data_IF_472340402938
#
_entry.id   IF_472340402938
#
_cell.length_a   1.000
_cell.length_b   1.000
_cell.length_c   1.000
_cell.angle_alpha   90.00
_cell.angle_beta   90.00
_cell.angle_gamma   90.00
#
_symmetry.space_group_name_H-M   'P 1'
#
loop_
_entity.id
_entity.type
_entity.pdbx_description
1 polymer ?
#
# COMPACT_ATOMS: atom_id res chain seq x y z
N UNK A 1 -43.19 14.81 9.73
CA UNK A 1 -41.87 15.10 9.87
C UNK A 1 -42.08 13.77 11.14
N UNK A 2 -41.24 12.65 10.53
CA UNK A 2 -40.30 11.56 11.07
C UNK A 2 -39.30 12.12 11.60
N UNK A 3 -38.83 11.84 12.43
CA UNK A 3 -37.39 11.88 12.96
C UNK A 3 -36.42 11.92 12.12
N UNK A 4 -35.55 12.35 11.83
CA UNK A 4 -34.01 11.95 10.88
C UNK A 4 -33.66 11.37 11.68
N UNK A 5 -33.52 9.99 11.42
CA UNK A 5 -32.64 8.98 11.86
C UNK A 5 -31.23 9.35 11.87
N UNK A 6 -30.30 9.99 12.53
CA UNK A 6 -29.20 10.53 12.72
C UNK A 6 -28.54 9.65 12.61
N UNK A 7 -27.16 9.18 11.50
CA UNK A 7 -26.45 8.13 11.77
C UNK A 7 -25.63 7.59 12.73
N UNK A 8 -25.68 6.63 13.27
CA UNK A 8 -24.60 6.28 14.58
C UNK A 8 -23.35 7.37 14.42
N UNK A 9 -22.90 7.71 15.35
CA UNK A 9 -21.65 8.07 15.55
C UNK A 9 -20.42 7.48 15.56
N UNK A 10 -19.47 7.20 14.38
CA UNK A 10 -18.80 6.05 14.37
C UNK A 10 -17.53 6.49 15.66
N UNK A 11 -17.24 5.72 16.10
CA UNK A 11 -15.78 5.89 17.21
C UNK A 11 -14.20 5.28 16.63
N UNK A 12 -14.69 4.28 15.89
CA UNK A 12 -13.18 3.80 15.42
C UNK A 12 -13.60 3.73 13.95
N UNK A 13 -12.47 3.50 13.53
CA UNK A 13 -12.32 2.62 11.42
C UNK A 13 -10.80 2.04 11.44
N UNK A 14 -11.25 1.04 10.98
CA UNK A 14 -9.68 0.01 10.97
C UNK A 14 -9.61 -0.72 9.76
N UNK A 15 -8.24 -0.77 9.06
CA UNK A 15 -7.92 -1.51 7.95
C UNK A 15 -6.72 -1.56 7.79
N UNK A 16 -6.74 -2.45 6.69
CA UNK A 16 -5.02 -2.94 6.01
C UNK A 16 -4.91 -2.83 4.55
N UNK A 17 -3.75 -2.05 4.12
CA UNK A 17 -3.39 -2.17 2.57
C UNK A 17 -2.22 -3.25 2.45
N UNK A 18 -2.70 -3.88 1.38
CA UNK A 18 -1.24 -4.66 0.87
C UNK A 18 -0.86 -3.96 -0.47
N UNK A 19 0.57 -3.82 -0.86
CA UNK A 19 1.10 -3.15 -2.14
C UNK A 19 2.17 -3.38 -2.67
N UNK A 20 1.98 -4.04 -3.70
CA UNK A 20 3.07 -5.42 -4.65
C UNK A 20 3.02 -4.52 -5.95
N UNK A 21 4.16 -4.81 -6.45
CA UNK A 21 4.02 -5.29 -8.01
C UNK A 21 3.20 -6.29 -8.48
N UNK A 22 2.24 -5.98 -9.80
CA UNK A 22 1.77 -7.02 -10.20
C UNK A 22 3.06 -7.90 -10.63
N UNK A 23 2.86 -9.32 -11.01
CA UNK A 23 4.07 -10.02 -11.67
C UNK A 23 3.42 -9.99 -12.75
N UNK A 24 3.66 -8.99 -13.92
CA UNK A 24 3.54 -9.18 -15.25
C UNK A 24 4.87 -8.13 -15.46
N UNK A 25 4.86 -8.31 -17.13
CA UNK A 25 6.67 -8.14 -17.64
C UNK A 25 5.78 -6.99 -18.35
N UNK A 26 4.95 -6.99 -19.23
CA UNK A 26 3.99 -5.36 -19.47
C UNK A 26 3.20 -5.10 -18.85
N UNK A 27 3.10 -3.56 -18.77
CA UNK A 27 1.93 -3.10 -17.34
C UNK A 27 0.55 -3.49 -18.14
N UNK A 28 -0.19 -3.57 -18.00
CA UNK A 28 -1.29 -3.57 -17.84
C UNK A 28 -2.39 -2.73 -18.75
N UNK A 29 -2.46 -2.77 -19.59
CA UNK A 29 -3.62 -1.73 -20.20
C UNK A 29 -4.90 -1.57 -19.59
N UNK A 30 -5.77 -0.33 -19.84
CA UNK A 30 -6.81 -0.38 -19.26
C UNK A 30 -7.93 -1.01 -19.53
N UNK A 31 -8.19 -2.23 -20.74
CA UNK A 31 -9.24 -3.30 -20.74
C UNK A 31 -8.34 -4.76 -19.80
N UNK A 32 -7.50 -4.88 -19.90
CA UNK A 32 -7.05 -6.12 -18.44
C UNK A 32 -7.09 -5.64 -16.92
N UNK A 33 -6.57 -3.98 -17.26
CA UNK A 33 -6.72 -3.60 -15.56
C UNK A 33 -8.16 -3.85 -15.19
N UNK A 34 -8.73 -3.35 -16.35
CA UNK A 34 -10.89 -3.65 -15.90
C UNK A 34 -11.05 -4.86 -15.51
N UNK A 35 -10.33 -5.79 -16.41
CA UNK A 35 -10.96 -7.38 -16.58
C UNK A 35 -10.03 -7.79 -15.23
N UNK A 36 -8.61 -7.57 -14.93
CA UNK A 36 -8.18 -7.78 -12.96
C UNK A 36 -9.26 -7.61 -12.33
N UNK A 37 -9.55 -6.75 -12.46
CA UNK A 37 -10.59 -5.50 -11.07
C UNK A 37 -11.62 -5.87 -11.33
N UNK A 38 -12.24 -6.92 -12.06
CA UNK A 38 -13.44 -7.17 -12.33
C UNK A 38 -14.59 -6.00 -12.86
N UNK A 39 -14.36 -5.19 -13.31
CA UNK A 39 -14.91 -4.10 -14.41
C UNK A 39 -16.03 -4.64 -14.87
N UNK A 40 -17.19 -4.05 -14.97
CA UNK A 40 -18.29 -4.33 -16.13
C UNK A 40 -17.65 -3.18 -17.75
N UNK A 41 -18.32 -3.55 -18.62
CA UNK A 41 -17.85 -3.12 -19.86
C UNK A 41 -18.10 -1.55 -20.25
N UNK A 42 -19.05 -0.84 -19.26
CA UNK A 42 -19.19 0.41 -19.11
C UNK A 42 -18.62 1.07 -17.98
N UNK A 43 -18.31 0.70 -17.13
CA UNK A 43 -17.19 0.95 -15.80
C UNK A 43 -15.95 1.35 -16.18
N UNK A 44 -15.41 2.47 -16.05
CA UNK A 44 -14.21 3.04 -16.66
C UNK A 44 -13.11 2.56 -15.76
N UNK A 45 -12.04 2.89 -15.95
CA UNK A 45 -11.05 2.98 -15.12
C UNK A 45 -10.78 4.56 -14.86
N UNK A 46 -10.66 4.55 -13.84
CA UNK A 46 -10.67 6.13 -13.03
C UNK A 46 -9.28 6.86 -13.41
N UNK A 47 -9.53 8.15 -14.24
CA UNK A 47 -8.11 8.87 -14.10
C UNK A 47 -7.89 9.46 -12.95
N UNK A 48 -7.11 9.70 -12.91
CA UNK A 48 -6.60 10.77 -12.14
C UNK A 48 -6.42 12.01 -12.38
N UNK A 49 -6.42 13.14 -11.56
CA UNK A 49 -6.30 14.62 -12.39
C UNK A 49 -5.15 14.63 -12.79
N UNK A 50 -3.96 13.95 -12.21
CA UNK A 50 -3.01 13.67 -13.09
C UNK A 50 -2.50 12.37 -13.41
N UNK A 51 -1.63 12.25 -14.95
CA UNK A 51 -1.17 11.64 -15.87
C UNK A 51 -1.66 10.08 -15.65
N UNK A 52 -1.48 10.01 -14.01
CA UNK A 52 -1.22 8.05 -13.78
C UNK A 52 -3.05 7.53 -14.11
N UNK A 53 -2.91 6.33 -14.63
CA UNK A 53 -3.71 5.96 -14.86
C UNK A 53 -4.03 4.77 -13.59
N UNK A 54 -5.20 5.33 -12.84
CA UNK A 54 -6.10 4.55 -12.08
C UNK A 54 -7.26 4.14 -11.97
N UNK A 55 -7.30 2.46 -11.87
CA UNK A 55 -8.93 1.63 -11.48
C UNK A 55 -8.88 1.09 -10.11
N UNK A 56 -9.83 0.88 -9.61
CA UNK A 56 -10.43 0.75 -8.43
C UNK A 56 -11.33 -0.67 -8.75
N UNK A 57 -11.45 -1.09 -8.45
CA UNK A 57 -12.44 -2.73 -8.57
C UNK A 57 -13.91 -2.17 -7.38
N UNK A 58 -14.91 -2.73 -7.85
CA UNK A 58 -16.00 -2.49 -6.64
C UNK A 58 -15.53 -2.70 -5.59
N UNK A 59 -16.75 -2.47 -4.23
CA UNK A 59 -16.31 -3.24 -2.96
C UNK A 59 -16.72 -4.48 -2.62
N UNK A 60 -16.17 -5.37 -2.28
CA UNK A 60 -17.03 -6.77 -2.03
C UNK A 60 -16.69 -6.93 -0.16
N UNK A 61 -18.04 -7.66 0.04
CA UNK A 61 -18.37 -7.66 1.24
C UNK A 61 -17.88 -8.91 2.11
N UNK A 62 -17.55 -8.98 3.23
CA UNK A 62 -17.13 -10.44 4.10
C UNK A 62 -17.85 -9.86 5.13
N UNK A 63 -18.80 -11.09 5.41
CA UNK A 63 -19.88 -10.76 6.81
C UNK A 63 -18.45 -11.70 7.75
N UNK A 64 -18.44 -11.03 8.63
CA UNK A 64 -18.09 -11.46 10.04
C UNK A 64 -18.89 -11.31 11.25
N UNK A 65 -18.92 -12.42 11.93
CA UNK A 65 -19.42 -12.18 13.64
C UNK A 65 -18.50 -12.92 14.47
N UNK A 66 -17.31 -12.18 15.13
CA UNK A 66 -16.24 -12.66 15.82
C UNK A 66 -16.04 -11.74 17.18
N UNK A 67 -14.99 -11.93 17.87
CA UNK A 67 -14.66 -10.67 18.48
C UNK A 67 -13.78 -10.00 17.61
N UNK A 68 -13.76 -8.31 18.06
CA UNK A 68 -12.24 -7.38 17.96
C UNK A 68 -11.34 -7.86 18.64
N UNK A 69 -10.13 -7.54 17.98
CA UNK A 69 -8.83 -7.80 18.70
C UNK A 69 -8.74 -6.59 19.91
N UNK A 70 -8.07 -6.61 20.88
CA UNK A 70 -8.34 -5.87 22.27
C UNK A 70 -7.29 -6.12 23.12
N UNK A 71 -5.85 -5.13 23.12
CA UNK A 71 -4.44 -5.45 24.06
C UNK A 71 -4.87 -5.61 25.27
N UNK A 72 -6.31 -5.02 26.24
CA UNK A 72 -6.51 -5.41 27.46
C UNK A 72 -6.93 -6.84 27.55
N UNK A 73 -7.48 -7.64 26.67
CA UNK A 73 -7.84 -8.76 26.84
C UNK A 73 -9.64 -8.95 26.89
N UNK A 74 -10.15 -7.91 26.79
CA UNK A 74 -11.69 -7.69 26.29
C UNK A 74 -12.23 -8.28 25.25
N UNK A 75 -13.04 -9.19 25.01
CA UNK A 75 -13.74 -9.83 24.08
C UNK A 75 -15.20 -8.85 23.70
N UNK A 76 -14.89 -8.02 22.80
CA UNK A 76 -16.05 -7.45 21.95
C UNK A 76 -16.48 -8.75 20.95
N UNK A 77 -17.77 -9.36 20.93
CA UNK A 77 -18.53 -9.40 19.76
C UNK A 77 -18.68 -8.43 18.40
N UNK A 78 -18.55 -8.74 17.94
CA UNK A 78 -19.14 -7.77 16.68
C UNK A 78 -19.84 -8.68 15.57
N UNK A 79 -21.12 -7.99 14.71
CA UNK A 79 -21.64 -8.47 13.84
C UNK A 79 -21.54 -7.64 12.68
N UNK A 80 -21.48 -7.79 11.28
CA UNK A 80 -21.55 -6.46 10.30
C UNK A 80 -20.72 -7.28 8.71
N UNK A 81 -20.54 -6.03 8.18
CA UNK A 81 -19.52 -6.57 6.93
C UNK A 81 -18.30 -5.62 7.25
N UNK A 82 -17.13 -6.65 6.59
CA UNK A 82 -15.81 -5.60 6.25
C UNK A 82 -15.78 -5.58 4.71
N UNK A 83 -15.52 -3.98 4.59
CA UNK A 83 -15.44 -3.72 2.82
C UNK A 83 -14.05 -4.25 2.51
N UNK A 84 -13.72 -4.78 1.28
CA UNK A 84 -12.95 -4.93 0.52
C UNK A 84 -12.87 -4.60 -0.68
N UNK A 85 -11.58 -3.60 -1.44
CA UNK A 85 -11.34 -3.58 -2.52
C UNK A 85 -9.83 -3.72 -3.26
N UNK A 86 -10.24 -3.82 -4.42
CA UNK A 86 -8.56 -3.49 -5.03
C UNK A 86 -8.26 -2.43 -5.77
N UNK A 87 -7.00 -1.92 -5.62
CA UNK A 87 -6.23 -0.67 -6.76
C UNK A 87 -5.20 -1.16 -7.64
N UNK A 88 -5.42 -0.66 -9.12
CA UNK A 88 -4.45 -0.78 -9.52
C UNK A 88 -3.93 0.28 -10.43
N UNK A 89 -2.79 0.89 -10.46
CA UNK A 89 -1.75 1.82 -10.67
C UNK A 89 -1.29 1.69 -11.49
N UNK A 90 -1.03 2.17 -13.21
CA UNK A 90 -0.40 2.27 -14.03
C UNK A 90 -0.53 1.01 -14.82
N UNK A 91 -1.61 0.05 -14.26
CA UNK A 91 -1.24 -1.15 -14.83
C UNK A 91 0.21 -2.18 -14.25
N UNK A 92 0.46 -1.43 -13.06
CA UNK A 92 1.71 -2.00 -12.28
C UNK A 92 1.57 -2.74 -11.39
N UNK A 93 1.10 -1.46 -10.32
CA UNK A 93 1.05 -1.51 -9.03
C UNK A 93 -0.31 -1.88 -8.50
N UNK A 94 -0.25 -3.02 -7.82
CA UNK A 94 -1.83 -3.40 -7.15
C UNK A 94 -2.01 -3.59 -5.85
N UNK A 95 -2.81 -2.87 -5.40
CA UNK A 95 -2.98 -2.92 -3.54
C UNK A 95 -4.35 -3.06 -3.25
N UNK A 96 -4.50 -4.28 -2.36
CA UNK A 96 -5.96 -4.24 -1.64
C UNK A 96 -5.46 -4.31 -0.59
N UNK A 97 -6.89 -3.32 -0.15
CA UNK A 97 -7.46 -2.51 1.18
C UNK A 97 -8.56 -3.02 1.44
N UNK A 98 -8.39 -3.58 2.72
CA UNK A 98 -9.98 -4.17 3.92
C UNK A 98 -10.00 -3.02 4.62
N UNK A 99 -11.74 -2.91 4.68
CA UNK A 99 -11.74 -1.58 6.00
C UNK A 99 -13.43 -2.23 6.62
N UNK A 100 -13.81 -1.39 8.17
CA UNK A 100 -14.58 -1.34 8.39
C UNK A 100 -14.92 -0.04 9.49
N UNK A 101 -16.27 0.23 9.84
CA UNK A 101 -16.10 1.22 11.12
C UNK A 101 -16.85 0.59 11.95
N UNK A 102 -16.86 0.77 13.32
CA UNK A 102 -17.75 0.39 14.40
C UNK A 102 -18.28 1.79 14.73
N UNK A 103 -19.71 1.60 15.20
CA UNK A 103 -20.27 2.82 15.75
C UNK A 103 -20.21 2.67 17.07
N UNK A 104 -20.67 4.06 18.07
CA UNK A 104 -20.31 4.21 19.29
C UNK A 104 -21.37 2.72 20.18
N UNK A 105 -22.63 2.25 19.42
CA UNK A 105 -23.81 1.67 19.90
C UNK A 105 -23.59 0.84 18.78
N UNK A 106 -23.96 -0.39 19.49
CA UNK A 106 -24.63 -1.82 18.66
C UNK A 106 -26.04 -2.23 19.00
N UNK A 107 -27.23 -2.56 18.21
CA UNK A 107 -27.89 -3.39 18.30
C UNK A 107 -28.08 -4.42 20.03
N UNK A 108 -28.56 -4.08 20.64
CA UNK A 108 -29.12 -5.39 22.02
C UNK A 108 -29.03 -6.58 21.64
N UNK A 109 -29.59 -6.70 20.17
CA UNK A 109 -29.72 -8.26 19.78
C UNK A 109 -29.30 -8.15 18.29
N UNK A 110 -28.57 -9.11 17.84
CA UNK A 110 -28.05 -9.52 16.56
C UNK A 110 -29.27 -9.74 15.77
N UNK A 111 -29.45 -9.07 14.81
CA UNK A 111 -30.09 -8.40 13.57
C UNK A 111 -29.84 -10.13 12.16
N UNK A 112 -30.84 -9.67 11.27
CA UNK A 112 -31.11 -10.69 10.48
C UNK A 112 -29.98 -10.34 9.17
N UNK A 113 -29.45 -10.97 8.51
CA UNK A 113 -28.20 -10.38 7.79
C UNK A 113 -28.59 -9.26 6.85
N UNK A 114 -29.80 -8.92 6.23
CA UNK A 114 -29.85 -8.22 5.52
C UNK A 114 -29.63 -6.88 6.03
N UNK A 115 -29.60 -6.93 7.44
CA UNK A 115 -29.40 -5.63 8.33
C UNK A 115 -28.11 -5.01 7.90
N UNK A 116 -27.16 -6.19 8.25
CA UNK A 116 -25.72 -5.65 7.88
C UNK A 116 -24.90 -5.57 6.50
N UNK A 117 -26.09 -6.30 5.34
CA UNK A 117 -25.45 -6.26 4.06
C UNK A 117 -25.91 -4.67 3.85
N UNK A 118 -26.79 -4.12 3.98
CA UNK A 118 -27.35 -2.81 3.26
C UNK A 118 -26.64 -1.58 3.92
N UNK A 119 -25.47 -1.93 4.93
CA UNK A 119 -24.70 -1.12 5.79
C UNK A 119 -22.79 -1.49 5.34
N UNK A 120 -22.67 -1.46 4.19
CA UNK A 120 -21.15 -1.59 3.81
C UNK A 120 -20.03 -1.65 4.73
N UNK A 121 -19.19 -2.18 4.79
CA UNK A 121 -18.03 -1.81 6.38
C UNK A 121 -18.20 -1.30 7.51
N UNK A 122 -19.76 -1.49 7.52
CA UNK A 122 -20.13 -1.58 9.11
C UNK A 122 -19.83 -2.78 9.90
N UNK A 123 -19.48 -2.57 11.32
CA UNK A 123 -19.18 -3.62 12.25
C UNK A 123 -20.02 -3.17 13.12
N UNK A 124 -21.18 -3.59 14.22
CA UNK A 124 -21.98 -3.42 14.80
C UNK A 124 -21.65 -4.14 16.29
N UNK A 125 -20.43 -3.21 17.15
CA UNK A 125 -20.61 -4.30 18.84
C UNK A 125 -21.76 -4.63 19.58
N UNK A 126 -21.23 -5.74 20.56
CA UNK A 126 -22.43 -6.41 21.53
C UNK A 126 -21.88 -5.83 22.52
N UNK A 127 -22.46 -4.99 23.22
CA UNK A 127 -21.58 -4.20 24.82
C UNK A 127 -20.53 -2.95 24.15
N UNK A 128 -20.21 -2.61 25.72
CA UNK A 128 -19.34 -1.56 25.71
C UNK A 128 -18.10 -1.88 24.75
N UNK A 129 -18.13 -0.54 23.96
CA UNK A 129 -16.45 -0.71 23.46
C UNK A 129 -15.61 -0.29 23.89
N UNK A 130 -14.82 -0.67 24.33
CA UNK A 130 -13.16 -0.13 25.01
C UNK A 130 -12.91 0.44 23.53
N UNK A 131 -13.27 1.08 22.90
CA UNK A 131 -12.43 1.84 20.95
C UNK A 131 -10.83 2.04 21.65
N UNK A 132 -9.75 2.85 22.66
CA UNK A 132 -8.84 2.70 22.77
C UNK A 132 -7.93 1.49 22.78
N UNK A 133 -8.33 0.57 23.62
CA UNK A 133 -7.40 -1.29 23.74
C UNK A 133 -7.63 -1.68 22.02
N UNK A 134 -9.35 -1.57 22.03
CA UNK A 134 -9.35 -2.14 20.72
C UNK A 134 -8.26 -1.60 19.45
N UNK A 135 -8.33 -0.27 19.28
CA UNK A 135 -7.36 0.07 18.49
C UNK A 135 -5.89 -0.33 18.54
N UNK A 136 -5.30 -0.72 19.57
CA UNK A 136 -4.04 -1.25 19.94
C UNK A 136 -4.15 -2.51 19.60
N UNK A 137 -4.98 -3.16 19.82
CA UNK A 137 -5.18 -4.74 19.74
C UNK A 137 -5.53 -4.77 18.12
N UNK A 138 -5.75 -4.22 17.01
CA UNK A 138 -6.05 -3.89 15.68
C UNK A 138 -4.60 -3.91 15.44
N UNK A 139 -4.03 -2.80 16.07
CA UNK A 139 -2.21 -2.23 15.78
C UNK A 139 -1.85 -3.14 15.79
N UNK A 140 -1.36 -3.96 16.85
CA UNK A 140 -0.67 -5.43 17.39
C UNK A 140 -1.24 -6.51 16.72
N UNK A 141 -2.28 -7.21 15.91
CA UNK A 141 -2.60 -8.02 15.19
C UNK A 141 -3.39 -9.24 15.71
N UNK A 142 -3.96 -9.09 17.07
CA UNK A 142 -4.72 -9.69 17.67
C UNK A 142 -4.56 -11.11 17.93
N UNK A 143 -5.20 -11.68 18.17
CA UNK A 143 -5.16 -13.15 18.49
C UNK A 143 -5.94 -14.00 17.73
N UNK A 144 -5.59 -15.27 17.58
CA UNK A 144 -6.18 -16.52 16.93
C UNK A 144 -7.89 -16.53 17.06
N UNK A 145 -8.53 -16.21 15.94
CA UNK A 145 -9.86 -15.81 16.10
C UNK A 145 -10.55 -14.51 16.48
N UNK A 146 -9.52 -13.82 16.48
CA UNK A 146 -10.48 -12.13 16.38
C UNK A 146 -10.11 -12.09 15.18
N UNK A 147 -11.30 -11.06 14.91
CA UNK A 147 -11.29 -10.44 13.51
C UNK A 147 -9.81 -9.46 13.11
N UNK A 148 -9.02 -10.02 12.00
CA UNK A 148 -8.49 -10.01 11.22
C UNK A 148 -8.13 -9.04 9.78
N UNK A 149 -8.31 -8.00 9.51
CA UNK A 149 -8.56 -7.62 8.34
C UNK A 149 -7.62 -7.54 7.57
N UNK A 150 -6.26 -8.20 7.99
CA UNK A 150 -5.05 -8.17 7.33
C UNK A 150 -5.31 -9.40 6.12
N UNK A 151 -5.75 -10.29 7.00
CA UNK A 151 -6.23 -11.48 6.30
C UNK A 151 -7.07 -11.49 5.06
N UNK A 152 -8.61 -10.84 5.65
CA UNK A 152 -9.28 -10.52 4.46
C UNK A 152 -8.80 -9.43 3.10
N UNK A 153 -7.67 -8.77 3.38
CA UNK A 153 -7.13 -7.40 2.73
C UNK A 153 -5.90 -9.08 1.80
N UNK A 154 -5.28 -9.76 2.37
CA UNK A 154 -4.32 -10.80 1.94
C UNK A 154 -5.07 -11.87 0.78
N UNK A 155 -6.12 -12.61 1.16
CA UNK A 155 -7.17 -13.05 0.22
C UNK A 155 -7.25 -12.48 -0.72
N UNK A 156 -8.42 -11.04 -0.73
CA UNK A 156 -8.51 -10.06 -2.13
C UNK A 156 -6.55 -9.97 -3.05
N UNK A 157 -5.58 -9.69 -2.38
CA UNK A 157 -4.29 -9.90 -3.08
C UNK A 157 -3.88 -10.94 -3.43
N UNK A 158 -3.92 -12.10 -3.05
CA UNK A 158 -3.84 -13.46 -3.10
C UNK A 158 -4.53 -13.67 -4.06
N UNK A 159 -5.86 -13.69 -4.69
CA UNK A 159 -6.68 -14.22 -5.51
C UNK A 159 -6.14 -13.44 -6.65
N UNK A 160 -5.92 -11.95 -6.80
CA UNK A 160 -5.68 -11.27 -7.71
C UNK A 160 -4.27 -11.33 -8.29
N UNK A 161 -3.08 -11.35 -7.72
CA UNK A 161 -1.83 -12.15 -7.93
C UNK A 161 -2.32 -13.30 -8.43
N UNK A 162 -2.76 -14.19 -8.73
CA UNK A 162 -3.41 -15.84 -9.41
C UNK A 162 -3.66 -15.32 -10.68
N UNK A 163 -4.51 -14.17 -11.09
CA UNK A 163 -4.97 -14.18 -12.48
C UNK A 163 -4.70 -14.59 -13.50
N UNK A 164 -5.23 -15.29 -14.50
CA UNK A 164 -4.50 -15.59 -15.56
C UNK A 164 -4.09 -15.03 -16.93
N UNK A 165 -4.10 -13.64 -16.32
CA UNK A 165 -4.05 -12.28 -17.08
C UNK A 165 -2.21 -11.83 -16.98
N UNK A 166 -1.92 -12.79 -15.86
CA UNK A 166 -0.50 -12.31 -15.45
C UNK A 166 0.24 -13.24 -15.96
N UNK A 167 1.45 -13.27 -16.37
CA UNK A 167 2.40 -13.66 -16.92
C UNK A 167 3.42 -14.12 -16.09
N UNK A 168 2.95 -13.50 -14.73
CA UNK A 168 4.23 -14.03 -13.39
C UNK A 168 5.59 -13.69 -13.56
N UNK A 169 5.96 -12.44 -14.33
CA UNK A 169 7.68 -12.17 -15.13
C UNK A 169 7.35 -10.53 -14.39
N UNK A 170 8.01 -10.19 -13.47
CA UNK A 170 7.98 -8.82 -12.82
C UNK A 170 9.15 -8.43 -13.48
N UNK A 171 9.09 -6.84 -13.88
CA UNK A 171 10.05 -5.92 -14.46
C UNK A 171 11.34 -5.96 -13.66
N UNK A 172 11.03 -6.13 -12.45
CA UNK A 172 11.96 -6.26 -10.87
C UNK A 172 11.59 -7.13 -10.11
N UNK A 173 12.28 -7.76 -9.23
CA UNK A 173 12.46 -7.93 -7.59
C UNK A 173 11.58 -6.57 -7.07
N UNK A 174 10.51 -6.76 -6.25
CA UNK A 174 10.30 -6.25 -5.08
C UNK A 174 9.57 -7.16 -4.04
N UNK A 175 9.17 -7.02 -2.74
CA UNK A 175 8.80 -7.37 -1.54
C UNK A 175 7.13 -6.64 -1.96
N UNK A 176 6.26 -7.70 -1.57
CA UNK A 176 4.78 -6.92 -0.93
C UNK A 176 4.82 -5.88 0.23
N UNK A 177 4.53 -4.93 0.83
CA UNK A 177 4.35 -3.91 2.27
C UNK A 177 3.04 -4.10 2.92
N UNK A 178 2.98 -4.21 3.82
CA UNK A 178 1.62 -3.69 4.40
C UNK A 178 1.57 -2.46 5.18
N UNK A 179 0.25 -1.91 5.20
CA UNK A 179 -0.03 -1.23 5.92
C UNK A 179 -1.07 -1.37 6.85
N UNK A 180 -1.07 -1.31 7.98
CA UNK A 180 -2.11 -1.42 9.06
C UNK A 180 -2.68 -0.10 9.62
N UNK A 181 -3.85 0.56 9.71
CA UNK A 181 -4.50 1.95 10.15
C UNK A 181 -5.36 1.64 11.04
N UNK A 182 -5.53 2.70 12.21
CA UNK A 182 -6.82 2.63 13.30
C UNK A 182 -7.15 4.27 13.09
N UNK A 183 -8.22 4.65 13.07
CA UNK A 183 -8.73 6.33 13.30
C UNK A 183 -9.51 6.84 14.27
N UNK A 184 -9.46 7.32 15.31
CA UNK A 184 -10.20 7.44 16.29
C UNK A 184 -11.16 8.95 15.85
N UNK A 185 -12.19 9.52 16.46
CA UNK A 185 -12.39 10.55 16.71
C UNK A 185 -11.24 11.54 17.54
N UNK A 186 -11.35 12.38 17.04
CA UNK A 186 -10.69 13.65 17.31
C UNK A 186 -11.47 14.39 18.35
N UNK A 187 -10.41 15.21 19.45
CA UNK A 187 -11.51 15.67 19.99
C UNK A 187 -12.29 17.16 19.92
N UNK A 188 -13.49 17.07 20.42
CA UNK A 188 -14.36 18.54 19.51
C UNK A 188 -13.42 19.61 19.76
N UNK A 189 -13.28 19.82 17.59
CA UNK A 189 -12.71 21.30 17.65
C UNK A 189 -11.47 20.87 17.52
N UNK A 190 -10.92 19.79 17.08
CA UNK A 190 -9.47 19.68 17.02
C UNK A 190 -9.29 19.02 15.13
N UNK A 191 -8.28 19.42 14.43
CA UNK A 191 -8.06 19.19 13.25
C UNK A 191 -7.84 17.81 13.35
N UNK A 192 -7.56 17.12 12.38
CA UNK A 192 -6.76 15.70 12.24
C UNK A 192 -5.93 16.10 11.94
N UNK A 193 -5.07 14.74 13.06
CA UNK A 193 -3.59 14.39 13.56
C UNK A 193 -3.25 13.00 13.06
N UNK A 194 -2.07 12.54 13.35
CA UNK A 194 -1.45 11.23 13.17
C UNK A 194 -0.86 11.15 14.55
N UNK A 195 -1.22 10.51 15.49
CA UNK A 195 -0.18 10.31 16.70
C UNK A 195 0.49 9.29 17.04
N UNK A 196 0.84 8.38 15.74
CA UNK A 196 1.95 7.59 15.56
C UNK A 196 1.80 6.49 14.44
N UNK A 197 3.04 6.84 13.66
CA UNK A 197 3.21 5.93 12.34
C UNK A 197 4.66 5.35 12.56
N UNK A 198 4.61 3.73 12.84
CA UNK A 198 5.55 2.79 12.96
C UNK A 198 5.81 1.95 12.04
N UNK A 199 7.12 1.43 12.02
CA UNK A 199 7.83 0.15 11.67
C UNK A 199 7.60 -0.56 12.44
N UNK A 200 6.31 -2.07 12.52
CA UNK A 200 6.75 -3.46 13.26
C UNK A 200 6.99 -4.59 12.57
N UNK A 201 7.55 -5.45 13.29
CA UNK A 201 8.36 -6.68 12.81
C UNK A 201 7.28 -6.86 11.55
N UNK A 202 7.97 -8.19 10.73
CA UNK A 202 7.45 -8.42 9.41
C UNK A 202 7.81 -7.28 8.14
N UNK A 203 7.73 -5.81 8.62
CA UNK A 203 7.86 -5.19 7.28
C UNK A 203 6.31 -4.42 7.48
N UNK A 204 6.12 -4.79 8.41
CA UNK A 204 4.49 -4.11 8.87
C UNK A 204 4.69 -2.36 9.31
N UNK A 205 3.59 -1.14 8.41
CA UNK A 205 3.80 -0.70 8.32
C UNK A 205 2.62 -0.32 9.68
N UNK A 206 2.70 0.60 10.70
CA UNK A 206 1.15 0.95 11.55
C UNK A 206 1.06 2.18 11.76
N UNK A 207 -0.30 2.86 11.16
CA UNK A 207 -0.50 4.25 11.57
C UNK A 207 -1.75 4.11 12.20
N UNK A 208 -1.66 5.37 13.19
CA UNK A 208 -2.67 5.90 14.33
C UNK A 208 -3.07 6.80 14.37
N UNK A 209 -4.21 7.36 13.81
CA UNK A 209 -5.10 8.56 13.54
C UNK A 209 -6.55 9.17 14.18
N UNK A 210 -6.12 10.66 14.33
CA UNK A 210 -7.18 11.25 15.15
C UNK A 210 -7.78 12.23 14.17
N UNK A 211 -9.10 12.11 13.60
CA UNK A 211 -10.17 12.47 12.26
C UNK A 211 -11.29 13.26 13.18
N UNK A 212 -11.66 13.96 12.52
CA UNK A 212 -13.08 14.78 13.11
C UNK A 212 -14.49 13.83 12.93
N UNK A 213 -15.41 14.11 13.61
CA UNK A 213 -15.97 13.48 13.60
C UNK A 213 -17.22 13.74 12.39
N UNK A 214 -17.92 12.34 11.53
CA UNK A 214 -18.02 12.60 9.86
C UNK A 214 -17.17 12.06 9.23
N UNK A 215 -15.77 12.04 9.50
CA UNK A 215 -14.75 11.37 8.33
C UNK A 215 -15.75 9.99 7.73
N UNK A 216 -15.59 9.97 6.67
CA UNK A 216 -16.02 9.18 5.92
C UNK A 216 -15.19 7.91 5.92
N UNK A 217 -15.10 6.47 5.85
CA UNK A 217 -14.32 5.23 5.94
C UNK A 217 -13.65 4.91 4.51
N UNK A 218 -14.30 5.68 3.65
CA UNK A 218 -13.98 5.92 2.24
C UNK A 218 -12.81 6.70 1.74
N UNK A 219 -13.06 8.05 2.70
CA UNK A 219 -11.86 8.77 2.49
C UNK A 219 -10.59 8.30 3.21
N UNK A 220 -10.93 7.87 4.64
CA UNK A 220 -9.45 6.90 5.75
C UNK A 220 -8.83 5.78 4.59
N UNK A 221 -9.34 4.76 3.39
CA UNK A 221 -9.17 4.43 3.07
C UNK A 221 -8.33 4.68 1.71
N UNK A 222 -8.74 5.56 1.17
CA UNK A 222 -8.19 6.56 0.12
C UNK A 222 -6.58 7.20 0.77
N UNK A 223 -7.02 8.22 1.86
CA UNK A 223 -5.44 8.07 2.03
C UNK A 223 -4.36 7.32 2.79
N UNK A 224 -5.00 5.97 3.21
CA UNK A 224 -4.07 4.56 3.55
C UNK A 224 -3.97 4.21 2.14
N UNK A 225 -4.69 3.80 1.30
CA UNK A 225 -4.19 3.70 -0.14
C UNK A 225 -2.89 4.59 -0.65
N UNK A 226 -2.99 5.92 -0.37
CA UNK A 226 -1.96 6.50 -0.88
C UNK A 226 -0.90 6.57 0.10
N UNK A 227 -0.58 6.58 1.39
CA UNK A 227 0.60 6.36 2.18
C UNK A 227 0.92 5.21 1.78
N UNK A 228 -0.05 4.17 1.72
CA UNK A 228 0.84 2.46 1.21
C UNK A 228 1.66 2.73 -0.37
N UNK A 229 1.02 3.70 -0.73
CA UNK A 229 1.81 3.07 -2.14
C UNK A 229 3.26 4.17 -1.60
N UNK A 230 3.52 4.79 -1.54
CA UNK A 230 3.99 6.08 -1.27
C UNK A 230 5.13 5.29 -0.47
N UNK A 231 4.49 4.19 0.86
CA UNK A 231 5.85 3.84 1.49
C UNK A 231 6.19 2.34 1.04
N UNK A 232 5.26 2.06 -0.13
CA UNK A 232 6.19 0.93 -1.05
C UNK A 232 7.43 1.52 -2.12
N UNK A 233 6.60 2.37 -2.67
CA UNK A 233 7.97 3.19 -3.09
C UNK A 233 9.22 3.40 -2.86
N UNK A 234 9.48 4.60 -2.01
CA UNK A 234 10.49 4.27 -0.96
C UNK A 234 10.95 3.28 -0.88
N UNK A 235 10.25 2.01 0.11
CA UNK A 235 11.18 0.99 0.41
C UNK A 235 11.78 0.22 -0.78
N UNK A 236 10.77 -0.24 -1.68
CA UNK A 236 11.63 -0.99 -2.52
C UNK A 236 12.59 0.01 -3.27
N UNK A 237 12.79 1.13 -3.80
CA UNK A 237 13.74 2.11 -4.18
C UNK A 237 15.61 2.23 -3.33
N UNK A 238 15.08 2.07 -2.18
CA UNK A 238 16.07 1.74 -0.81
C UNK A 238 17.06 0.47 -0.94
N UNK A 239 15.91 -0.89 -1.26
CA UNK A 239 16.08 -1.98 -1.48
C UNK A 239 17.01 -1.83 -2.99
N UNK A 240 16.67 -1.39 -3.89
CA UNK A 240 17.00 -1.62 -5.00
C UNK A 240 18.82 -0.87 -4.86
N UNK A 241 18.60 0.20 -3.99
CA UNK A 241 19.99 0.82 -3.84
C UNK A 241 21.16 -0.11 -3.55
N UNK A 242 20.52 -0.59 -2.10
CA UNK A 242 21.31 -1.52 -1.25
C UNK A 242 21.47 -2.35 -1.92
N UNK A 243 20.49 -3.33 -2.70
CA UNK A 243 20.94 -4.28 -3.39
C UNK A 243 22.48 -3.97 -4.42
N UNK A 244 22.59 -3.05 -5.13
CA UNK A 244 23.78 -2.49 -5.81
C UNK A 244 24.67 -1.92 -4.77
N UNK A 245 24.39 -1.57 -3.80
CA UNK A 245 26.24 -1.42 -2.59
C UNK A 245 26.69 -2.78 -2.18
N UNK A 246 25.22 -3.85 -1.84
CA UNK A 246 26.20 -5.16 -1.59
C UNK A 246 26.62 -5.52 -2.79
N UNK A 247 26.08 -5.28 -3.89
CA UNK A 247 26.72 -6.68 -5.17
C UNK A 247 28.08 -5.66 -5.54
N UNK A 248 28.23 -4.38 -5.40
CA UNK A 248 29.68 -3.69 -5.73
C UNK A 248 30.59 -4.36 -4.89
N UNK A 249 30.64 -4.76 -3.45
CA UNK A 249 31.47 -5.31 -2.58
C UNK A 249 31.53 -6.56 -3.18
N UNK A 250 30.84 -7.24 -3.50
CA UNK A 250 30.98 -9.13 -3.92
C UNK A 250 31.66 -8.95 -5.38
N UNK A 251 31.92 -7.61 -5.95
CA UNK A 251 32.61 -7.83 -6.97
C UNK A 251 34.39 -7.95 -6.74
N UNK A 252 35.05 -8.05 -5.51
CA UNK A 252 35.83 -8.26 -5.33
C UNK A 252 36.45 -10.00 -4.78
N UNK A 253 35.42 -10.68 -5.07
CA UNK A 253 35.86 -12.15 -5.91
C UNK A 253 36.59 -12.27 -7.21
N UNK A 254 37.57 -13.12 -7.02
CA UNK A 254 37.97 -13.57 -8.85
C UNK A 254 37.11 -14.01 -10.04
N UNK A 255 37.21 -13.76 -10.96
CA UNK A 255 36.03 -14.14 -11.97
C UNK A 255 36.31 -15.15 -11.52
N UNK A 256 35.42 -15.97 -11.42
CA UNK A 256 35.32 -17.58 -11.96
C UNK A 256 35.75 -17.84 -13.36
N UNK A 257 36.90 -18.97 -13.37
CA UNK A 257 37.67 -18.52 -15.23
C UNK A 257 36.41 -19.43 -15.93
N UNK A 258 36.79 -18.36 -17.02
CA UNK A 258 35.88 -17.71 -18.13
C UNK A 258 36.49 -19.29 -18.93
N UNK A 259 35.49 -20.24 -19.54
CA UNK A 259 35.97 -21.05 -20.99
C UNK A 259 37.14 -20.20 -21.65
N UNK A 260 38.36 -20.80 -22.25
CA UNK A 260 38.54 -20.11 -23.57
C UNK A 260 37.82 -20.78 -24.78
N UNK A 261 37.58 -19.68 -24.81
CA UNK A 261 36.99 -19.88 -26.77
C UNK A 261 35.91 -18.98 -27.32
N UNK A 262 34.86 -18.38 -25.70
CA UNK A 262 34.02 -17.25 -26.51
C UNK A 262 34.36 -16.33 -26.43
N UNK A 263 34.69 -15.32 -27.64
CA UNK A 263 34.94 -13.91 -27.99
C UNK A 263 33.26 -13.38 -27.48
N UNK A 264 33.69 -11.89 -26.62
CA UNK A 264 32.40 -11.44 -26.37
C UNK A 264 31.90 -10.42 -27.78
N UNK A 265 30.93 -10.61 -28.40
CA UNK A 265 30.19 -10.02 -29.38
C UNK A 265 29.75 -8.84 -28.70
N UNK A 266 30.53 -7.34 -30.25
CA UNK A 266 30.71 -6.15 -29.64
C UNK A 266 29.21 -5.46 -28.96
N UNK A 267 28.57 -5.94 -28.42
CA UNK A 267 27.35 -4.86 -27.93
C UNK A 267 28.28 -4.42 -26.11
N UNK A 268 28.07 -3.51 -26.36
CA UNK A 268 28.57 -2.67 -25.13
C UNK A 268 27.48 -2.89 -24.07
N UNK A 269 28.08 -3.88 -23.13
CA UNK A 269 27.29 -4.81 -21.69
C UNK A 269 27.11 -3.20 -20.87
N UNK A 270 25.81 -2.88 -20.68
CA UNK A 270 25.46 -1.84 -19.78
C UNK A 270 26.01 -2.10 -18.57
N UNK A 271 27.12 -1.05 -17.82
CA UNK A 271 27.37 -1.73 -16.41
C UNK A 271 26.29 -2.33 -15.29
N UNK A 272 26.81 -2.80 -14.53
CA UNK A 272 25.88 -3.81 -13.74
C UNK A 272 25.00 -2.98 -13.01
N UNK A 273 25.57 -1.43 -12.84
CA UNK A 273 24.78 -0.65 -11.74
C UNK A 273 23.84 -0.11 -12.83
N UNK A 274 23.87 0.38 -13.71
CA UNK A 274 22.91 0.95 -14.64
C UNK A 274 21.98 -0.06 -15.26
N UNK A 275 22.46 -1.35 -15.21
CA UNK A 275 21.32 -2.89 -15.45
C UNK A 275 20.42 -2.86 -14.78
N UNK A 276 20.83 -2.79 -13.34
CA UNK A 276 20.54 -2.62 -11.79
C UNK A 276 19.33 -1.79 -11.30
N UNK A 277 19.68 -0.47 -12.27
CA UNK A 277 18.92 0.83 -11.75
C UNK A 277 17.87 0.89 -13.17
N UNK A 278 18.10 0.64 -13.92
CA UNK A 278 17.11 1.13 -15.06
C UNK A 278 15.63 0.45 -14.89
N UNK A 279 15.03 -0.38 -14.46
CA UNK A 279 13.74 -0.85 -14.07
C UNK A 279 13.09 -0.18 -12.54
N UNK A 280 13.96 0.60 -11.95
CA UNK A 280 13.21 1.33 -11.34
C UNK A 280 12.68 3.04 -11.90
N UNK A 281 14.35 3.23 -12.81
CA UNK A 281 13.51 4.37 -14.34
C UNK A 281 12.42 4.21 -14.58
N UNK A 282 12.46 3.25 -15.30
CA UNK A 282 11.65 3.17 -16.20
C UNK A 282 9.93 2.93 -15.23
N UNK A 283 10.03 2.33 -14.45
CA UNK A 283 8.69 1.75 -13.91
C UNK A 283 8.14 2.17 -12.69
N UNK A 284 9.30 2.79 -11.76
CA UNK A 284 8.97 3.23 -10.38
C UNK A 284 9.02 4.96 -10.67
N UNK A 285 9.68 5.47 -10.55
CA UNK A 285 9.82 7.00 -10.29
C UNK A 285 8.84 8.07 -11.09
N UNK A 286 8.05 7.91 -11.87
CA UNK A 286 6.66 8.37 -12.50
C UNK A 286 5.82 8.23 -11.47
N UNK A 287 5.89 7.42 -11.03
CA UNK A 287 4.45 7.08 -9.93
C UNK A 287 4.66 7.34 -9.15
N UNK A 288 5.45 8.44 -8.16
CA UNK A 288 5.79 9.23 -7.40
C UNK A 288 4.46 10.79 -7.40
N UNK A 289 3.45 10.61 -6.60
CA UNK A 289 2.12 11.40 -6.66
C UNK A 289 1.69 11.37 -5.44
N UNK A 290 2.58 11.96 -4.87
CA UNK A 290 1.46 12.36 -2.85
C UNK A 290 0.16 13.00 -3.25
N UNK A 291 -0.83 12.47 -2.38
CA UNK A 291 -1.92 13.23 -2.23
C UNK A 291 -3.11 12.93 -3.45
N UNK A 292 -2.93 12.21 -4.35
CA UNK A 292 -3.28 12.30 -5.30
C UNK A 292 -4.84 11.66 -5.61
N UNK A 293 -5.13 10.85 -4.02
CA UNK A 293 -6.27 10.10 -4.34
C UNK A 293 -6.36 10.65 -2.26
N UNK A 294 -6.13 11.76 -1.86
CA UNK A 294 -6.62 11.91 -0.23
C UNK A 294 -7.44 12.98 -0.64
N UNK A 295 -8.81 13.36 0.26
CA UNK A 295 -9.95 13.77 0.27
C UNK A 295 -9.01 15.23 0.80
N UNK A 296 -10.13 16.21 0.15
CA UNK A 296 -9.71 17.77 1.02
C UNK A 296 -9.19 17.95 2.45
N UNK A 297 -10.57 17.30 3.03
CA UNK A 297 -9.95 17.32 4.80
C UNK A 297 -9.61 16.65 5.06
N UNK A 298 -8.63 15.74 4.73
CA UNK A 298 -7.82 14.97 5.23
C UNK A 298 -6.34 15.33 4.55
N UNK A 299 -6.04 16.31 3.90
CA UNK A 299 -4.86 16.55 3.39
C UNK A 299 -4.05 17.54 4.57
N UNK A 300 -4.34 18.01 5.90
CA UNK A 300 -3.31 18.48 7.03
C UNK A 300 -2.89 16.65 7.79
N UNK A 301 -3.68 15.39 7.29
CA UNK A 301 -2.93 14.23 7.68
C UNK A 301 -1.62 14.03 6.67
N UNK A 302 -1.81 14.35 5.49
CA UNK A 302 -0.71 14.40 4.56
C UNK A 302 0.63 15.27 4.59
N UNK A 303 0.56 16.23 4.83
CA UNK A 303 0.82 17.47 5.53
C UNK A 303 1.71 16.99 6.47
N UNK A 304 1.21 16.76 7.76
CA UNK A 304 1.79 16.02 9.14
C UNK A 304 2.72 15.23 8.23
N UNK A 305 2.68 14.04 7.70
CA UNK A 305 3.64 12.81 7.32
C UNK A 305 4.39 13.64 6.02
N UNK A 306 4.22 14.95 5.45
CA UNK A 306 5.41 15.50 4.68
C UNK A 306 6.39 15.81 5.81
N UNK A 307 6.37 16.40 7.04
CA UNK A 307 6.60 17.19 8.13
C UNK A 307 7.45 16.11 8.97
N UNK A 308 6.89 15.06 9.04
CA UNK A 308 7.46 14.22 9.98
C UNK A 308 6.70 12.69 8.96
N UNK A 309 7.59 11.48 8.43
CA UNK A 309 8.84 11.30 8.66
C UNK A 309 9.34 11.73 7.09
N UNK A 310 8.58 13.05 6.40
CA UNK A 310 9.22 14.01 5.47
C UNK A 310 9.39 12.55 3.76
N UNK A 311 8.66 12.11 3.33
CA UNK A 311 8.25 11.41 2.55
C UNK A 311 8.95 12.14 1.00
N UNK A 312 8.31 12.92 1.18
CA UNK A 312 9.06 13.75 -0.28
C UNK A 312 9.95 14.09 -0.69
N UNK A 313 10.90 14.61 0.94
CA UNK A 313 12.37 14.58 1.01
C UNK A 313 12.95 13.59 0.87
N UNK A 314 12.80 12.81 1.43
CA UNK A 314 13.30 10.96 1.25
C UNK A 314 13.44 10.64 -0.28
N UNK A 315 12.11 10.85 -0.95
CA UNK A 315 12.32 10.46 -2.33
C UNK A 315 13.15 12.02 -3.32
N UNK A 316 12.84 12.31 -3.15
CA UNK A 316 14.13 13.72 -3.76
C UNK A 316 15.66 13.21 -3.52
N UNK A 317 15.80 12.72 -2.28
CA UNK A 317 17.20 12.01 -1.61
C UNK A 317 17.59 10.72 -2.20
N UNK A 318 16.84 9.47 -2.27
CA UNK A 318 16.81 8.93 -3.27
C UNK A 318 17.08 8.86 -4.50
N UNK A 319 15.95 9.85 -4.88
CA UNK A 319 15.92 10.08 -6.97
C UNK A 319 17.60 10.66 -7.13
N UNK A 320 17.91 11.50 -6.55
CA UNK A 320 19.29 12.08 -6.61
C UNK A 320 20.70 11.25 -6.51
N UNK A 321 20.44 10.28 -5.29
CA UNK A 321 21.45 9.17 -5.78
C UNK A 321 21.31 7.96 -6.55
N UNK A 322 20.37 7.99 -7.54
CA UNK A 322 19.93 6.95 -8.27
C UNK A 322 20.71 7.83 -9.27
N UNK A 323 20.59 9.28 -9.89
CA UNK A 323 20.97 10.27 -10.76
C UNK A 323 22.39 10.36 -10.35
N UNK A 324 22.64 10.43 -9.54
CA UNK A 324 24.99 10.52 -9.00
C UNK A 324 25.13 8.91 -9.91
N UNK A 325 24.88 7.66 -9.44
CA UNK A 325 25.09 6.68 -9.70
C UNK A 325 25.16 6.25 -11.31
N UNK A 326 24.28 6.82 -12.19
CA UNK A 326 24.29 6.76 -13.63
C UNK A 326 25.26 7.90 -13.90
N UNK A 327 25.42 9.07 -13.27
CA UNK A 327 26.32 9.95 -13.53
C UNK A 327 27.47 9.11 -13.47
N UNK A 328 28.08 8.62 -12.53
CA UNK A 328 29.21 8.15 -12.26
C UNK A 328 29.59 7.16 -13.30
N UNK A 329 28.72 5.91 -13.93
CA UNK A 329 29.40 5.16 -14.61
C UNK A 329 28.73 5.87 -15.87
N UNK A 330 28.27 6.77 -16.26
CA UNK A 330 28.72 7.85 -17.65
C UNK A 330 29.87 8.09 -17.84
N UNK A 331 30.62 8.05 -16.92
CA UNK A 331 32.04 9.33 -17.29
C UNK A 331 32.96 7.96 -17.68
N UNK A 332 33.54 7.78 -18.80
CA UNK A 332 34.96 7.04 -19.60
C UNK A 332 35.62 6.57 -18.70
N UNK A 333 36.14 5.79 -17.76
CA UNK A 333 37.15 5.37 -17.43
C UNK A 333 38.37 5.64 -17.92
N UNK A 334 39.38 6.86 -17.75
CA UNK A 334 40.75 7.37 -18.26
C UNK A 334 41.54 6.38 -18.78
N UNK A 335 41.64 4.83 -18.00
CA UNK A 335 42.44 4.29 -18.57
C UNK A 335 42.12 2.97 -19.40
N UNK A 336 41.46 3.42 -19.81
CA UNK A 336 41.35 2.29 -21.16
C UNK A 336 42.00 3.34 -22.93
N UNK A 337 42.62 4.73 -22.43
CA UNK A 337 43.39 5.19 -23.27
C UNK A 337 44.88 4.76 -23.91
N UNK A 338 45.33 4.13 -22.27
CA UNK A 338 46.63 3.99 -22.63
C UNK A 338 47.16 2.79 -22.94
N UNK A 339 45.94 1.39 -23.06
CA UNK A 339 46.83 0.41 -23.59
C UNK A 339 46.73 0.24 -25.44
N UNK A 340 46.47 1.57 -25.81
CA UNK A 340 46.30 0.84 -27.79
C UNK A 340 47.43 2.36 -27.58
N UNK A 341 48.78 2.33 -27.13
CA UNK A 341 50.33 2.53 -27.57
C UNK A 341 50.62 1.77 -28.91
N UNK A 342 51.30 2.51 -29.79
CA UNK A 342 51.58 2.24 -31.30
C UNK A 342 52.34 1.23 -31.77
#
# INVERSE_FOLDING_TARGET
MGPVKTAPRVVLACGEVRTSLLPALQALDSRAAAQLLGLRADERVLLSERPNLYGRSPDTLTGVDCPLPSANGARVRVVGTVAARAALTEGRLLQASAYFKVPATGPDHRRPWGHYLVRPGVVEPFGKLPHEAVAEGVLNGGRHGDLDVGLIADGLHTRLLRHPLLDHRPPLRSRPTRLRWVALPAEPGAGPSIERFTLAEDELRTVRLRVPEGTTGEGLAGLCDDLALHDWLLTTVVRILDGIRLGAGAAGAPPARQRPGQRPGAGEELPAVVRALRPAVDHLLHLWMPRARVAQDLAPLWDALEERPGFTRQWQTLVQRIRDQLTLHAIPSPHREADMGP
#
